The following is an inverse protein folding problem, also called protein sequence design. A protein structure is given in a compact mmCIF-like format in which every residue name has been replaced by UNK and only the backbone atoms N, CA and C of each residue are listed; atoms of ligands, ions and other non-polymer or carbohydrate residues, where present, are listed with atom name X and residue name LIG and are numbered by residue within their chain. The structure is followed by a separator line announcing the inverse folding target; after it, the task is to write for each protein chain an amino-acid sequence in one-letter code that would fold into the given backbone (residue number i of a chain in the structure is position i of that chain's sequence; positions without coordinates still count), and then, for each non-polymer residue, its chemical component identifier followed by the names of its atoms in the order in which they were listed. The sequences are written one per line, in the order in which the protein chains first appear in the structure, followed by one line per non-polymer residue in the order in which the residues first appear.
data_IF_511645946438
#
_entry.id   IF_511645946438
#
_cell.length_a   1.000
_cell.length_b   1.000
_cell.length_c   1.000
_cell.angle_alpha   90.00
_cell.angle_beta   90.00
_cell.angle_gamma   90.00
#
_symmetry.space_group_name_H-M   'P 1'
#
loop_
_entity.id
_entity.type
_entity.pdbx_description
1 polymer ?
#
# COMPACT_ATOMS: atom_id res chain seq x y z
N UNK A 1 -4.29 21.03 -2.79
CA UNK A 1 -4.21 19.53 -3.32
C UNK A 1 -4.95 18.91 -2.28
N UNK A 2 -6.21 17.81 -3.80
CA UNK A 2 -7.41 17.57 -3.11
C UNK A 2 -6.55 16.78 -1.64
N UNK A 3 -7.59 15.94 -1.13
CA UNK A 3 -7.20 15.37 -0.20
C UNK A 3 -6.71 14.03 -0.38
N UNK A 4 -7.64 13.40 -1.77
CA UNK A 4 -6.97 12.01 -2.23
C UNK A 4 -5.88 11.94 -3.43
N UNK A 5 -5.33 13.42 -3.45
CA UNK A 5 -4.10 13.33 -4.63
C UNK A 5 -3.18 13.28 -3.45
N UNK A 6 -3.39 13.93 -2.62
CA UNK A 6 -1.82 14.16 -1.27
C UNK A 6 -1.83 13.02 -0.93
N UNK A 7 -3.18 12.37 -0.39
CA UNK A 7 -2.54 10.94 0.18
C UNK A 7 -2.02 9.54 -1.14
N UNK A 8 -2.43 9.57 -1.78
CA UNK A 8 -1.57 8.71 -2.93
C UNK A 8 -0.42 8.94 -3.15
N UNK A 9 0.14 10.43 -3.41
CA UNK A 9 1.22 10.96 -3.38
C UNK A 9 2.34 10.47 -2.38
N UNK A 10 1.86 10.63 -0.88
CA UNK A 10 2.63 10.40 -0.32
C UNK A 10 2.66 8.42 0.11
N UNK A 11 1.61 7.84 -0.27
CA UNK A 11 1.89 6.25 -0.18
C UNK A 11 2.84 5.77 -1.64
N UNK A 12 2.80 6.35 -2.65
CA UNK A 12 3.81 6.58 -4.02
C UNK A 12 5.01 7.14 -3.58
N UNK A 13 5.57 8.06 -2.92
CA UNK A 13 6.41 8.84 -2.46
C UNK A 13 7.45 7.41 -1.36
N UNK A 14 6.44 6.33 -0.11
CA UNK A 14 6.96 5.81 0.49
C UNK A 14 7.34 4.13 -0.10
N UNK A 15 6.41 3.99 -1.34
CA UNK A 15 6.87 2.97 -2.53
C UNK A 15 8.06 2.77 -2.80
N UNK A 16 7.88 4.12 -3.62
CA UNK A 16 9.34 4.31 -4.33
C UNK A 16 10.74 4.88 -3.29
N UNK A 17 10.91 5.13 -1.83
CA UNK A 17 11.21 4.71 -0.80
C UNK A 17 11.98 3.66 -0.50
N UNK A 18 11.03 2.98 -0.60
CA UNK A 18 11.02 1.06 -0.36
C UNK A 18 11.50 0.10 -1.28
N UNK A 19 11.63 0.90 -2.61
CA UNK A 19 12.50 0.38 -3.91
C UNK A 19 13.73 1.19 -3.95
N UNK A 20 14.27 2.04 -3.42
CA UNK A 20 15.45 2.92 -3.67
C UNK A 20 16.29 1.92 -2.96
N UNK A 21 15.63 1.43 -1.41
CA UNK A 21 16.46 0.50 -0.67
C UNK A 21 16.53 -0.85 -0.57
N UNK A 22 15.19 -1.39 -1.49
CA UNK A 22 15.50 -2.59 -2.05
C UNK A 22 16.66 -2.95 -3.39
N UNK A 23 16.75 -1.76 -4.29
CA UNK A 23 17.82 -1.73 -5.22
C UNK A 23 18.97 -1.43 -4.49
N UNK A 24 18.97 -0.49 -3.75
CA UNK A 24 20.58 -0.85 -3.17
C UNK A 24 20.83 -2.15 -2.23
N UNK A 25 19.90 -3.07 -1.73
CA UNK A 25 20.50 -4.25 -1.28
C UNK A 25 20.76 -5.03 -2.38
N UNK A 26 19.95 -4.90 -3.21
CA UNK A 26 20.20 -5.70 -4.75
C UNK A 26 21.66 -5.24 -4.96
N UNK A 27 21.77 -4.57 -5.09
CA UNK A 27 23.73 -3.82 -5.67
C UNK A 27 24.63 -4.03 -4.38
N UNK A 28 24.35 -4.03 -3.55
CA UNK A 28 25.12 -4.21 -2.19
C UNK A 28 25.33 -5.72 -2.37
N UNK A 29 24.53 -6.60 -2.36
CA UNK A 29 24.88 -8.35 -1.99
C UNK A 29 24.93 -8.82 -3.42
N UNK A 30 25.26 -7.83 -4.87
CA UNK A 30 25.76 -8.17 -5.84
C UNK A 30 24.82 -9.44 -6.74
N UNK A 31 23.40 -9.47 -6.33
CA UNK A 31 22.04 -10.31 -6.66
C UNK A 31 22.37 -10.28 -7.99
N UNK A 32 22.54 -11.83 -8.30
CA UNK A 32 22.44 -11.86 -10.30
C UNK A 32 24.03 -11.17 -10.89
N UNK A 33 25.06 -10.75 -10.19
CA UNK A 33 26.17 -10.22 -10.39
C UNK A 33 25.68 -8.54 -11.12
N UNK A 34 24.31 -8.17 -10.49
CA UNK A 34 23.88 -6.69 -10.90
C UNK A 34 25.32 -5.25 -10.30
N UNK A 35 25.83 -5.76 -9.45
CA UNK A 35 26.99 -4.86 -9.00
C UNK A 35 28.05 -4.55 -10.47
N UNK A 36 28.48 -6.57 -10.21
CA UNK A 36 29.68 -6.22 -11.33
C UNK A 36 29.60 -5.66 -12.92
N UNK A 37 27.53 -6.23 -13.02
CA UNK A 37 27.15 -5.55 -14.38
C UNK A 37 27.14 -3.85 -14.85
N UNK A 38 27.02 -3.53 -13.62
CA UNK A 38 27.02 -1.91 -13.46
C UNK A 38 28.31 -1.39 -13.32
N UNK A 39 28.93 -2.06 -12.59
CA UNK A 39 30.92 -1.46 -12.71
C UNK A 39 31.38 -1.60 -13.84
N UNK A 40 31.11 -2.88 -14.74
CA UNK A 40 31.66 -2.79 -16.00
C UNK A 40 31.53 -1.98 -17.27
N UNK A 41 29.81 -1.85 -16.70
CA UNK A 41 29.06 -1.25 -18.28
C UNK A 41 29.14 -0.08 -18.42
N UNK A 42 29.87 0.84 -19.37
CA UNK A 42 29.64 2.18 -19.81
C UNK A 42 28.59 2.81 -19.45
N UNK A 43 27.13 2.16 -19.23
CA UNK A 43 26.02 2.75 -19.15
C UNK A 43 25.18 1.95 -18.20
N UNK A 44 25.76 2.09 -17.11
CA UNK A 44 25.91 0.83 -15.41
C UNK A 44 24.64 2.15 -14.23
N UNK A 45 25.18 3.48 -14.85
CA UNK A 45 24.65 4.68 -14.06
C UNK A 45 23.24 4.28 -14.66
N UNK A 46 22.85 4.73 -15.93
CA UNK A 46 21.65 4.62 -16.64
C UNK A 46 20.98 3.16 -16.51
N UNK A 47 21.16 1.96 -16.46
CA UNK A 47 20.78 0.97 -16.14
C UNK A 47 20.16 1.43 -14.44
N UNK A 48 21.36 1.40 -13.44
CA UNK A 48 20.78 1.54 -12.24
C UNK A 48 19.16 2.81 -12.24
N UNK A 49 19.60 3.79 -12.71
CA UNK A 49 18.45 4.58 -12.80
C UNK A 49 17.18 3.88 -13.39
N UNK A 50 17.45 3.06 -14.88
CA UNK A 50 15.76 2.66 -15.00
C UNK A 50 15.53 1.31 -14.14
N UNK A 51 16.33 0.73 -13.47
CA UNK A 51 15.68 -0.38 -12.77
C UNK A 51 15.29 0.54 -11.28
N UNK A 52 16.12 1.21 -11.13
CA UNK A 52 15.50 2.41 -9.78
C UNK A 52 13.78 2.55 -9.68
N UNK A 53 13.70 3.19 -11.03
CA UNK A 53 12.82 4.09 -11.65
C UNK A 53 11.72 3.00 -11.47
N UNK A 54 12.28 1.64 -12.42
CA UNK A 54 10.90 0.99 -13.10
C UNK A 54 10.51 -0.43 -11.65
N UNK A 55 11.07 -0.50 -10.61
CA UNK A 55 11.01 -0.77 -9.55
C UNK A 55 10.24 0.16 -8.47
N UNK A 56 10.25 1.44 -8.82
CA UNK A 56 9.84 2.14 -7.92
C UNK A 56 8.53 2.75 -7.90
N UNK A 57 8.05 2.72 -9.59
CA UNK A 57 6.55 2.73 -10.45
C UNK A 57 5.93 1.23 -9.31
N UNK A 58 6.49 -0.25 -9.68
CA UNK A 58 5.96 -0.97 -9.43
C UNK A 58 5.65 -0.96 -7.84
N UNK A 59 6.90 -0.89 -6.84
CA UNK A 59 6.28 -0.23 -5.16
C UNK A 59 5.33 0.52 -5.07
N UNK A 60 5.71 1.68 -5.44
CA UNK A 60 4.58 3.08 -5.44
C UNK A 60 3.30 2.90 -6.01
N UNK A 61 3.27 1.91 -6.46
CA UNK A 61 1.41 1.31 -7.22
C UNK A 61 1.51 0.38 -6.38
N UNK A 62 2.13 -1.01 -5.87
CA UNK A 62 1.64 -1.33 -4.39
C UNK A 62 1.15 -0.59 -3.49
N UNK A 63 2.01 0.29 -2.65
CA UNK A 63 1.89 0.83 -1.74
C UNK A 63 0.61 1.92 -1.79
N UNK A 64 0.39 2.70 -3.02
CA UNK A 64 -0.89 2.92 -3.40
C UNK A 64 -2.32 2.94 -2.93
N UNK A 65 -2.12 1.04 -4.17
CA UNK A 65 -3.01 0.35 -3.89
C UNK A 65 -3.57 -0.53 -2.38
N UNK A 66 -2.44 -0.71 -1.57
CA UNK A 66 -2.59 -1.51 -0.36
C UNK A 66 -3.11 -0.15 0.52
N UNK A 67 -2.63 1.03 0.40
CA UNK A 67 -3.71 2.08 1.15
C UNK A 67 -4.90 2.25 0.90
N UNK A 68 -5.09 2.40 -0.40
CA UNK A 68 -7.07 2.33 -0.49
C UNK A 68 -7.49 1.15 -0.23
N UNK A 69 -6.70 -0.03 -0.54
CA UNK A 69 -7.58 -1.09 -0.01
C UNK A 69 -7.93 -1.13 1.67
N UNK A 70 -6.54 0.04 2.47
CA UNK A 70 -7.31 -0.13 4.15
C UNK A 70 -7.88 1.23 4.50
N UNK A 71 -8.41 1.96 3.44
CA UNK A 71 -8.94 3.08 3.36
C UNK A 71 -10.32 2.33 4.20
N UNK A 72 -11.15 2.96 4.99
CA UNK A 72 -12.44 2.67 5.47
C UNK A 72 -13.63 3.41 4.95
N UNK A 73 -14.16 2.88 4.96
CA UNK A 73 -15.51 3.85 4.16
C UNK A 73 -16.25 4.76 5.15
N UNK A 74 -16.13 5.87 5.56
CA UNK A 74 -16.67 6.72 6.58
C UNK A 74 -18.37 7.10 6.82
N UNK A 75 -18.93 6.07 5.95
CA UNK A 75 -20.52 6.21 5.80
C UNK A 75 -21.17 5.10 6.36
N UNK A 76 -20.60 4.26 7.16
CA UNK A 76 -21.57 2.91 7.84
C UNK A 76 -21.20 2.85 9.32
N UNK A 77 -21.85 2.07 10.03
CA UNK A 77 -21.61 2.21 11.33
C UNK A 77 -20.56 0.68 11.39
N UNK A 78 -19.64 0.98 12.18
CA UNK A 78 -18.20 0.29 12.49
C UNK A 78 -18.96 -1.04 12.39
N UNK A 79 -18.63 -1.86 11.50
CA UNK A 79 -19.07 -3.41 11.39
C UNK A 79 -17.71 -4.02 12.06
N UNK A 80 -17.13 -4.59 13.19
CA UNK A 80 -16.67 -5.43 13.44
C UNK A 80 -15.19 -4.93 14.16
N UNK A 81 -14.86 -4.63 15.29
CA UNK A 81 -14.41 -6.08 16.49
C UNK A 81 -14.53 -5.45 17.77
N UNK A 82 -15.31 -4.50 17.98
CA UNK A 82 -15.80 -3.77 18.92
C UNK A 82 -17.56 -3.53 18.88
N UNK A 83 -18.56 -3.76 18.46
CA UNK A 83 -20.32 -3.46 18.66
C UNK A 83 -20.17 -3.30 20.23
N UNK A 84 -19.58 -2.04 21.03
CA UNK A 84 -20.07 -2.17 22.49
C UNK A 84 -21.18 -2.26 22.25
N UNK A 85 -21.95 -3.43 22.74
CA UNK A 85 -23.07 -3.58 22.95
C UNK A 85 -23.93 -2.44 23.65
N UNK A 86 -23.99 -1.54 23.81
CA UNK A 86 -24.49 -0.16 24.39
C UNK A 86 -26.14 -0.90 24.55
N UNK A 87 -26.30 -0.99 25.46
CA UNK A 87 -27.53 -1.44 25.87
C UNK A 87 -28.38 -1.85 24.33
N UNK A 88 -28.41 -3.32 24.24
CA UNK A 88 -29.82 -4.26 23.43
C UNK A 88 -31.12 -3.91 24.70
N UNK A 89 -31.70 -2.93 24.16
CA UNK A 89 -32.97 -2.72 24.82
C UNK A 89 -33.91 -3.93 24.22
N UNK A 90 -35.01 -4.44 24.54
CA UNK A 90 -35.28 -5.49 24.38
C UNK A 90 -36.79 -5.00 23.66
N UNK A 91 -37.23 -4.98 22.56
CA UNK A 91 -38.22 -4.64 22.08
C UNK A 91 -39.22 -5.59 21.80
N UNK A 92 -40.44 -6.01 22.18
CA UNK A 92 -41.22 -6.91 22.15
C UNK A 92 -42.07 -7.12 20.68
N UNK A 93 -41.53 -7.83 20.08
CA UNK A 93 -42.26 -7.96 18.54
C UNK A 93 -43.52 -9.15 18.92
N UNK A 94 -44.38 -7.77 18.63
CA UNK A 94 -45.97 -8.43 18.32
C UNK A 94 -46.06 -9.98 17.06
N UNK A 95 -45.93 -10.70 17.76
CA UNK A 95 -46.29 -11.85 16.93
C UNK A 95 -48.06 -12.16 16.64
N UNK A 96 -48.53 -11.93 15.75
CA UNK A 96 -49.61 -12.19 15.17
C UNK A 96 -49.66 -13.74 15.32
N UNK A 97 -50.42 -14.31 16.49
CA UNK A 97 -50.84 -15.38 15.86
C UNK A 97 -51.80 -15.90 15.47
N UNK A 98 -51.45 -16.38 14.25
CA UNK A 98 -51.62 -16.84 13.09
C UNK A 98 -52.80 -17.75 13.17
N UNK A 99 -54.64 -18.08 14.10
CA UNK A 99 -55.35 -19.15 13.65
C UNK A 99 -55.79 -19.84 12.42
#
# INVERSE_FOLDING_TARGET
MPFLVRFLLRHAAIGIGVAAVFVALLVAFDVAHLASLFAHSPDGWLALGVLTVALGITFGSVQMGFAVMLMDDEDGPPSGRRARLTRLVPKLARVHARR
#
